data_IF_189818493128
#
_entry.id   IF_189818493128
#
_cell.length_a   1.000
_cell.length_b   1.000
_cell.length_c   1.000
_cell.angle_alpha   90.00
_cell.angle_beta   90.00
_cell.angle_gamma   90.00
#
_symmetry.space_group_name_H-M   'P 1'
#
loop_
_entity.id
_entity.type
_entity.pdbx_description
1 polymer ?
#
# COMPACT_ATOMS: atom_id res chain seq x y z
N UNK A 1 7.51 -0.06 -43.33
CA UNK A 1 6.43 -0.95 -43.32
C UNK A 1 7.06 -2.19 -41.97
N UNK A 2 6.80 -2.03 -40.43
CA UNK A 2 5.53 -2.40 -40.04
C UNK A 2 5.15 -3.83 -40.28
N UNK A 3 5.67 -4.40 -39.11
CA UNK A 3 5.24 -5.48 -38.35
C UNK A 3 5.56 -5.18 -37.10
N UNK A 4 4.29 -5.08 -35.96
CA UNK A 4 3.92 -5.02 -34.83
C UNK A 4 3.04 -6.43 -34.74
N UNK A 5 3.37 -7.37 -33.97
CA UNK A 5 2.52 -8.55 -33.65
C UNK A 5 1.23 -7.74 -32.45
N UNK A 6 0.15 -8.12 -32.62
CA UNK A 6 -0.79 -7.79 -31.71
C UNK A 6 -1.02 -7.76 -29.78
N UNK A 7 -1.45 -6.53 -29.11
CA UNK A 7 -1.16 -6.38 -27.91
C UNK A 7 -2.23 -7.72 -27.32
N UNK A 8 -1.60 -8.31 -26.50
CA UNK A 8 -2.32 -8.84 -25.75
C UNK A 8 -1.88 -9.22 -24.35
N UNK A 9 -2.57 -8.19 -23.55
CA UNK A 9 -1.68 -8.20 -21.92
C UNK A 9 -2.61 -8.89 -21.33
N UNK A 10 -2.19 -10.56 -21.58
CA UNK A 10 -2.59 -10.96 -20.06
C UNK A 10 -1.32 -11.11 -19.36
N UNK A 11 -1.94 -10.55 -18.10
CA UNK A 11 -1.14 -10.42 -16.68
C UNK A 11 -1.58 -11.82 -15.98
N UNK A 12 0.32 -12.78 -15.85
CA UNK A 12 0.19 -14.31 -15.14
C UNK A 12 0.88 -13.49 -13.88
N UNK A 13 0.44 -13.26 -12.78
CA UNK A 13 1.04 -13.04 -11.82
C UNK A 13 -0.05 -13.70 -10.71
N UNK A 14 -0.01 -15.29 -11.56
CA UNK A 14 -0.06 -16.03 -10.27
C UNK A 14 0.92 -17.18 -10.35
N UNK A 15 1.76 -16.69 -9.09
CA UNK A 15 2.95 -17.38 -8.57
C UNK A 15 1.83 -18.30 -8.04
N UNK A 16 2.21 -19.47 -8.81
CA UNK A 16 1.39 -21.11 -8.15
C UNK A 16 2.52 -21.09 -7.35
N UNK A 17 2.22 -20.95 -6.27
CA UNK A 17 3.14 -21.45 -5.00
C UNK A 17 2.70 -23.22 -4.81
N UNK A 18 4.04 -23.78 -5.32
CA UNK A 18 3.40 -25.36 -5.05
C UNK A 18 3.48 -25.25 -3.93
N UNK A 19 2.76 -25.86 -3.16
CA UNK A 19 2.02 -26.50 -1.64
C UNK A 19 3.40 -27.32 -1.47
N UNK A 20 4.59 -26.97 -1.04
CA UNK A 20 5.46 -27.57 -0.38
C UNK A 20 5.27 -27.43 1.20
N UNK A 21 5.23 -28.28 2.02
CA UNK A 21 5.59 -27.47 3.53
C UNK A 21 6.49 -27.63 3.92
N UNK A 22 7.35 -26.39 3.95
CA UNK A 22 8.05 -26.28 4.57
C UNK A 22 7.46 -25.14 5.95
N UNK A 23 7.95 -26.45 6.76
CA UNK A 23 7.54 -25.68 8.11
C UNK A 23 8.91 -24.61 8.29
N UNK A 24 8.86 -23.13 7.93
CA UNK A 24 9.76 -22.10 8.43
C UNK A 24 9.17 -22.35 10.01
N UNK A 25 10.29 -22.93 11.02
CA UNK A 25 10.65 -22.56 12.26
C UNK A 25 11.30 -21.50 13.27
N UNK A 26 10.19 -20.31 13.31
CA UNK A 26 10.62 -19.06 13.52
C UNK A 26 10.64 -19.40 15.28
N UNK A 27 11.74 -19.42 16.00
CA UNK A 27 12.02 -19.54 16.95
C UNK A 27 11.49 -18.08 17.56
N UNK A 28 10.45 -17.96 18.43
CA UNK A 28 9.93 -17.07 19.03
C UNK A 28 10.46 -16.26 20.41
N UNK A 29 12.04 -16.73 21.14
CA UNK A 29 12.49 -16.26 22.04
C UNK A 29 13.88 -15.53 22.18
N UNK A 30 14.59 -15.52 21.02
CA UNK A 30 15.84 -14.72 21.10
C UNK A 30 16.17 -13.31 20.50
N UNK A 31 15.37 -12.31 20.05
CA UNK A 31 15.50 -11.16 19.36
C UNK A 31 15.64 -10.26 20.58
N UNK A 32 16.82 -10.08 21.56
CA UNK A 32 17.14 -9.00 22.02
C UNK A 32 18.40 -9.39 22.64
N UNK A 33 19.47 -9.54 21.50
CA UNK A 33 20.65 -9.12 21.72
C UNK A 33 21.37 -10.04 20.36
N UNK A 34 22.09 -8.84 19.66
CA UNK A 34 23.32 -8.59 19.18
C UNK A 34 23.43 -7.71 18.35
N UNK A 35 24.90 -7.01 18.20
CA UNK A 35 25.21 -6.08 17.60
C UNK A 35 25.66 -5.78 16.46
N UNK A 36 24.65 -5.71 15.31
CA UNK A 36 24.61 -5.06 13.77
C UNK A 36 23.17 -4.99 13.64
N UNK A 37 22.75 -3.95 13.24
CA UNK A 37 21.24 -3.79 13.38
C UNK A 37 20.58 -4.64 12.04
N UNK A 38 20.46 -5.95 12.51
CA UNK A 38 20.15 -6.86 11.70
C UNK A 38 18.28 -6.56 11.37
N UNK A 39 17.95 -6.38 10.37
CA UNK A 39 17.18 -6.06 9.47
C UNK A 39 15.67 -7.09 9.88
N UNK A 40 14.87 -6.75 10.57
CA UNK A 40 13.74 -7.73 10.95
C UNK A 40 12.80 -7.96 9.74
N UNK A 41 12.50 -6.94 9.15
CA UNK A 41 11.83 -7.01 7.71
C UNK A 41 12.23 -7.40 6.26
N UNK A 42 13.14 -8.65 5.88
CA UNK A 42 13.69 -8.28 4.47
C UNK A 42 12.52 -8.23 3.49
N UNK A 43 12.80 -7.16 2.50
CA UNK A 43 12.29 -6.71 1.09
C UNK A 43 12.81 -7.40 -0.11
N UNK A 44 12.32 -9.06 -0.19
CA UNK A 44 13.04 -9.51 -1.12
C UNK A 44 12.46 -9.08 -2.63
N UNK A 45 11.85 -8.46 -3.15
CA UNK A 45 10.94 -7.94 -4.62
C UNK A 45 11.77 -7.17 -5.18
N UNK A 46 12.72 -6.33 -4.30
CA UNK A 46 13.88 -5.65 -4.85
C UNK A 46 15.07 -6.20 -5.41
N UNK A 47 15.04 -7.60 -5.46
CA UNK A 47 16.07 -8.44 -6.24
C UNK A 47 16.02 -8.61 -7.80
N UNK A 48 14.44 -8.52 -7.46
CA UNK A 48 14.12 -8.71 -9.21
C UNK A 48 13.92 -7.08 -10.01
N UNK A 49 14.01 -6.53 -9.20
CA UNK A 49 14.34 -5.24 -9.88
C UNK A 49 15.57 -4.89 -10.65
N UNK A 50 15.34 -3.93 -11.88
CA UNK A 50 16.14 -3.33 -12.90
C UNK A 50 16.21 -2.10 -12.40
N UNK A 51 17.11 -1.91 -13.09
CA UNK A 51 17.78 0.08 -13.31
C UNK A 51 18.57 0.12 -14.79
N UNK A 52 17.86 0.70 -15.96
CA UNK A 52 18.68 0.48 -17.44
C UNK A 52 19.08 1.97 -17.17
N UNK A 53 20.36 2.52 -18.00
CA UNK A 53 20.39 4.03 -18.26
C UNK A 53 20.18 3.93 -20.07
N UNK A 54 19.42 4.95 -20.74
CA UNK A 54 19.49 4.98 -21.98
C UNK A 54 19.83 6.53 -22.13
N UNK A 55 20.04 6.95 -23.78
CA UNK A 55 20.08 8.00 -24.19
C UNK A 55 18.79 9.41 -23.44
N UNK A 56 17.18 8.67 -23.13
CA UNK A 56 16.21 9.39 -22.67
C UNK A 56 16.52 9.23 -20.88
N UNK A 57 17.42 8.54 -20.26
CA UNK A 57 17.64 8.73 -19.03
C UNK A 57 17.81 7.56 -18.18
N UNK A 58 17.49 7.31 -16.58
CA UNK A 58 17.50 6.10 -15.97
C UNK A 58 15.55 5.72 -16.19
N UNK A 59 15.78 4.43 -16.31
CA UNK A 59 14.60 3.70 -16.33
C UNK A 59 14.66 2.69 -15.50
N UNK A 60 13.24 2.71 -14.44
CA UNK A 60 13.16 1.36 -13.36
C UNK A 60 12.45 0.56 -13.84
N UNK A 61 12.96 -1.14 -14.04
CA UNK A 61 11.75 -2.24 -14.37
C UNK A 61 11.51 -2.57 -13.28
N UNK A 62 10.39 -3.55 -12.37
CA UNK A 62 9.11 -2.83 -12.60
C UNK A 62 9.12 -1.09 -12.42
N UNK A 63 8.20 -0.38 -13.36
CA UNK A 63 8.36 1.19 -13.14
C UNK A 63 8.90 1.33 -11.39
N UNK A 64 9.09 2.60 -10.82
CA UNK A 64 9.41 2.55 -9.66
C UNK A 64 8.37 3.11 -8.80
N UNK A 65 7.33 4.06 -9.39
CA UNK A 65 6.12 3.52 -8.04
C UNK A 65 5.49 1.83 -7.57
N UNK A 66 5.76 1.05 -9.21
CA UNK A 66 5.42 -0.16 -8.20
C UNK A 66 6.03 -1.17 -7.91
N UNK A 67 7.29 -0.57 -7.88
CA UNK A 67 8.68 -1.32 -7.00
C UNK A 67 8.07 -0.90 -5.29
N UNK A 68 7.91 0.31 -5.51
CA UNK A 68 7.15 1.49 -3.81
C UNK A 68 6.12 0.26 -3.49
N UNK A 69 5.45 0.22 -4.24
CA UNK A 69 3.83 -0.81 -4.02
C UNK A 69 4.41 -2.61 -3.36
N UNK A 70 4.88 -3.16 -4.39
CA UNK A 70 5.60 -4.61 -4.41
C UNK A 70 6.40 -3.92 -2.54
N UNK A 71 7.21 -3.36 -2.11
CA UNK A 71 7.91 -3.34 -0.97
C UNK A 71 6.87 -3.56 0.27
N UNK A 72 5.79 -1.86 0.29
CA UNK A 72 4.96 -2.05 0.88
C UNK A 72 3.91 -3.61 1.12
N UNK A 73 3.87 -3.91 -0.20
CA UNK A 73 3.05 -5.14 0.30
C UNK A 73 3.77 -6.19 0.72
N UNK A 74 5.01 -6.51 0.79
CA UNK A 74 5.98 -7.48 1.00
C UNK A 74 5.78 -6.97 2.77
N UNK A 75 6.03 -5.79 3.06
CA UNK A 75 6.35 -4.95 4.55
C UNK A 75 4.77 -5.67 5.09
N UNK A 76 3.31 -5.72 4.88
CA UNK A 76 2.12 -5.69 5.46
C UNK A 76 2.07 -7.57 5.27
N UNK A 77 2.75 -8.02 4.39
CA UNK A 77 2.29 -9.73 4.04
C UNK A 77 3.37 -10.03 5.25
N UNK A 78 4.66 -9.64 5.38
CA UNK A 78 5.83 -10.15 6.37
C UNK A 78 4.94 -11.35 7.58
N UNK A 79 5.82 -12.05 7.59
CA UNK A 79 5.46 -13.33 8.59
C UNK A 79 5.55 -13.00 10.12
N UNK A 80 6.02 -11.98 10.02
CA UNK A 80 6.11 -11.00 11.95
C UNK A 80 4.94 -11.06 12.59
N UNK A 81 3.77 -10.12 11.36
CA UNK A 81 2.48 -9.89 11.66
C UNK A 81 1.58 -10.77 11.98
N UNK A 82 2.16 -12.26 11.79
CA UNK A 82 0.73 -13.59 12.34
C UNK A 82 -0.24 -13.24 11.40
N UNK A 83 -0.13 -12.91 10.49
CA UNK A 83 -1.76 -11.96 9.51
C UNK A 83 -2.32 -11.26 10.78
N UNK A 84 -2.07 -10.40 11.46
CA UNK A 84 -2.85 -9.41 12.38
C UNK A 84 -3.07 -8.42 11.64
N UNK A 85 -2.55 -7.86 10.64
CA UNK A 85 -2.91 -6.79 9.89
C UNK A 85 -4.12 -6.82 9.09
N UNK A 86 -5.21 -6.28 9.71
CA UNK A 86 -6.47 -6.41 9.54
C UNK A 86 -6.93 -4.72 8.78
N UNK A 87 -6.74 -3.84 9.49
CA UNK A 87 -7.14 -2.44 8.79
C UNK A 87 -5.60 -1.84 8.58
N UNK A 88 -5.96 -0.99 7.31
CA UNK A 88 -4.74 -0.61 6.73
C UNK A 88 -5.14 0.67 5.93
N UNK A 89 -4.67 2.47 6.55
CA UNK A 89 -5.36 3.21 5.81
C UNK A 89 -3.84 3.72 5.01
N UNK A 90 -4.25 4.39 3.95
CA UNK A 90 -3.00 4.80 3.17
C UNK A 90 -3.30 6.33 2.89
N UNK A 91 -2.42 7.22 3.22
CA UNK A 91 -2.76 8.43 3.30
C UNK A 91 -1.55 9.21 2.28
N UNK A 92 -2.14 9.76 1.32
CA UNK A 92 -1.77 10.30 0.10
C UNK A 92 -1.92 9.64 -0.86
N UNK A 93 -3.56 8.88 -0.65
CA UNK A 93 -3.65 7.74 -1.57
C UNK A 93 -3.65 8.20 -3.15
N UNK A 94 -3.91 8.99 -3.78
CA UNK A 94 -4.20 10.08 -4.19
C UNK A 94 -4.71 8.91 -5.93
N UNK A 95 -4.49 8.67 -7.07
CA UNK A 95 -5.42 8.05 -8.01
C UNK A 95 -5.80 6.27 -7.23
N UNK A 96 -5.31 6.13 -5.77
CA UNK A 96 -5.46 4.85 -5.46
C UNK A 96 -4.64 3.78 -6.04
N UNK A 97 -3.46 3.67 -6.64
CA UNK A 97 -2.45 2.64 -7.26
C UNK A 97 -1.99 1.95 -6.08
N UNK A 98 -2.10 1.76 -4.67
CA UNK A 98 -1.28 1.09 -3.92
C UNK A 98 -2.85 0.08 -3.57
N UNK A 99 -3.86 0.45 -3.34
CA UNK A 99 -5.14 -0.35 -3.28
C UNK A 99 -5.13 -1.38 -4.11
N UNK A 100 -5.05 -1.43 -5.39
CA UNK A 100 -5.06 -2.29 -6.60
C UNK A 100 -3.83 -3.89 -5.88
N UNK A 101 -2.90 -3.51 -4.94
CA UNK A 101 -1.88 -4.07 -5.31
C UNK A 101 -1.92 -5.08 -3.55
N UNK A 102 -2.47 -4.14 -2.21
CA UNK A 102 -3.11 -4.50 -1.38
C UNK A 102 -4.30 -5.46 -1.41
N UNK A 103 -5.10 -4.88 -1.66
CA UNK A 103 -6.31 -5.51 -2.13
C UNK A 103 -6.33 -6.98 -1.91
N UNK A 104 -5.71 -7.95 -2.67
CA UNK A 104 -5.88 -8.97 -2.16
C UNK A 104 -4.98 -10.06 -1.35
N UNK A 105 -4.34 -9.14 -0.55
CA UNK A 105 -3.60 -9.54 1.03
C UNK A 105 -4.92 -10.52 1.96
N UNK A 106 -4.51 -11.74 2.36
CA UNK A 106 -5.37 -12.13 2.75
C UNK A 106 -5.64 -11.66 4.09
N UNK A 107 -6.74 -12.05 4.48
CA UNK A 107 -7.18 -11.00 6.36
C UNK A 107 -7.03 -9.74 6.06
N UNK A 108 -6.83 -8.86 5.00
CA UNK A 108 -7.43 -7.59 5.22
C UNK A 108 -8.73 -7.41 5.63
N UNK A 109 -9.33 -6.59 6.65
CA UNK A 109 -10.72 -6.45 6.65
C UNK A 109 -11.45 -5.07 6.39
N UNK A 110 -10.62 -4.10 6.53
CA UNK A 110 -10.48 -2.28 5.93
C UNK A 110 -9.75 -1.38 5.55
N UNK A 111 -9.61 -0.98 4.69
CA UNK A 111 -8.47 -0.33 3.78
C UNK A 111 -9.16 1.23 3.96
N UNK A 112 -8.75 1.50 4.23
CA UNK A 112 -9.08 3.24 4.56
C UNK A 112 -8.40 3.96 3.49
N UNK A 113 -8.96 4.83 2.35
CA UNK A 113 -8.21 5.70 1.22
C UNK A 113 -7.95 6.78 1.59
N UNK A 114 -7.16 8.11 2.50
CA UNK A 114 -7.44 9.05 2.30
C UNK A 114 -6.68 10.11 1.44
N UNK A 115 -7.07 11.54 1.46
CA UNK A 115 -6.44 12.17 0.61
C UNK A 115 -7.39 13.72 1.20
N UNK A 116 -6.48 14.92 0.32
CA UNK A 116 -6.73 16.01 0.87
C UNK A 116 -7.43 16.68 -0.68
N UNK A 117 -6.65 15.82 -2.06
CA UNK A 117 -7.08 16.32 -3.05
C UNK A 117 -8.76 15.87 -3.26
N UNK A 118 -9.61 16.49 -3.27
CA UNK A 118 -10.94 16.44 -3.56
C UNK A 118 -11.27 15.71 -5.03
N UNK A 119 -10.49 16.83 -5.85
CA UNK A 119 -10.91 16.00 -7.40
C UNK A 119 -10.14 14.69 -7.96
N UNK A 120 -9.34 14.89 -7.29
CA UNK A 120 -8.24 13.84 -7.90
C UNK A 120 -9.20 12.42 -7.39
N UNK A 121 -9.47 12.27 -5.44
CA UNK A 121 -10.29 11.16 -5.30
C UNK A 121 -11.87 11.37 -5.73
N UNK A 122 -12.40 12.44 -6.22
CA UNK A 122 -13.77 12.29 -7.04
C UNK A 122 -13.71 11.51 -8.44
N UNK A 123 -12.90 12.19 -9.08
CA UNK A 123 -12.34 11.51 -10.51
C UNK A 123 -12.05 9.66 -10.48
N UNK A 124 -10.99 9.42 -9.44
CA UNK A 124 -11.06 7.95 -9.39
C UNK A 124 -11.41 7.11 -8.37
N UNK A 125 -12.57 7.29 -7.05
CA UNK A 125 -13.45 6.55 -6.54
C UNK A 125 -14.05 5.39 -6.87
N UNK A 126 -14.25 5.37 -8.54
CA UNK A 126 -14.86 4.44 -9.33
C UNK A 126 -13.51 3.01 -9.23
N UNK A 127 -11.97 2.93 -9.02
CA UNK A 127 -11.00 2.43 -9.33
C UNK A 127 -11.45 1.11 -8.17
N UNK A 128 -11.96 1.58 -6.59
CA UNK A 128 -12.10 0.91 -5.64
C UNK A 128 -13.48 -0.13 -5.98
N UNK A 129 -14.45 -0.37 -6.77
CA UNK A 129 -15.51 -0.84 -6.73
C UNK A 129 -15.12 -2.09 -7.30
N UNK A 130 -16.00 -3.02 -6.94
CA UNK A 130 -15.20 -4.77 -6.70
C UNK A 130 -15.36 -5.18 -8.54
N UNK A 131 -14.42 -5.58 -8.86
CA UNK A 131 -14.48 -6.01 -10.32
C UNK A 131 -14.97 -7.45 -10.74
N UNK A 132 -15.59 -7.65 -11.97
CA UNK A 132 -16.13 -8.87 -12.11
C UNK A 132 -15.42 -10.10 -11.85
N UNK A 133 -13.22 -10.47 -11.47
CA UNK A 133 -12.84 -11.22 -10.88
C UNK A 133 -13.18 -11.16 -9.69
N UNK A 134 -13.14 -9.88 -8.84
CA UNK A 134 -13.72 -10.35 -7.21
C UNK A 134 -14.76 -10.82 -7.14
N UNK A 135 -15.83 -10.74 -7.98
CA UNK A 135 -17.27 -11.69 -7.82
C UNK A 135 -16.84 -12.87 -7.92
N UNK A 136 -15.98 -13.63 -8.63
CA UNK A 136 -15.72 -14.60 -9.13
C UNK A 136 -15.14 -15.27 -8.68
N UNK A 137 -13.89 -14.72 -7.72
CA UNK A 137 -13.44 -15.01 -7.05
C UNK A 137 -13.73 -14.79 -5.20
N UNK A 138 -14.60 -14.36 -5.39
CA UNK A 138 -15.08 -14.08 -3.81
C UNK A 138 -15.29 -15.45 -2.92
N UNK A 139 -14.94 -16.31 -3.70
CA UNK A 139 -15.01 -18.05 -2.39
C UNK A 139 -14.03 -17.80 -1.73
N UNK A 140 -12.42 -17.44 -2.75
CA UNK A 140 -11.29 -17.55 -1.69
C UNK A 140 -11.45 -16.37 -0.86
N UNK A 141 -11.88 -15.20 -1.10
CA UNK A 141 -12.25 -14.03 0.36
C UNK A 141 -13.47 -14.48 1.68
N UNK A 142 -12.74 -15.23 2.65
CA UNK A 142 -13.48 -15.75 3.64
C UNK A 142 -13.67 -14.67 4.72
N UNK A 143 -13.00 -13.54 4.89
CA UNK A 143 -13.31 -12.38 5.60
C UNK A 143 -13.82 -10.88 4.88
N UNK A 144 -14.92 -10.27 5.74
CA UNK A 144 -15.21 -9.30 4.75
C UNK A 144 -14.24 -8.29 4.64
N UNK A 145 -14.33 -7.59 3.70
CA UNK A 145 -13.23 -6.57 3.63
C UNK A 145 -14.27 -4.74 3.11
N UNK A 146 -14.10 -3.89 3.72
CA UNK A 146 -14.15 -2.80 3.42
C UNK A 146 -13.36 -1.53 3.33
N UNK A 147 -13.62 -1.19 1.74
CA UNK A 147 -12.72 0.20 1.77
C UNK A 147 -13.78 1.49 1.63
N UNK A 148 -12.96 2.16 2.34
CA UNK A 148 -13.61 3.90 2.31
C UNK A 148 -12.64 4.70 1.91
N UNK A 149 -13.16 5.75 1.27
CA UNK A 149 -12.34 6.94 0.88
C UNK A 149 -12.71 8.24 1.50
N UNK A 150 -11.98 8.73 2.09
CA UNK A 150 -11.80 10.04 2.97
C UNK A 150 -11.15 10.99 2.14
N UNK A 151 -12.14 12.46 2.53
CA UNK A 151 -11.20 13.51 1.97
C UNK A 151 -10.91 14.57 3.11
N UNK A 152 -9.63 14.43 3.42
CA UNK A 152 -9.41 14.61 4.53
C UNK A 152 -7.46 14.57 4.78
N UNK A 153 -7.03 15.66 5.71
CA UNK A 153 -5.38 15.60 5.95
C UNK A 153 -4.75 14.83 7.07
N UNK A 154 -3.67 14.04 6.61
CA UNK A 154 -2.76 13.40 7.35
C UNK A 154 -2.56 13.81 9.25
N UNK A 155 -2.78 15.39 9.43
CA UNK A 155 -2.75 16.00 10.36
C UNK A 155 -3.61 16.34 11.34
N UNK A 156 -4.97 15.37 10.94
CA UNK A 156 -6.34 15.90 11.27
C UNK A 156 -6.28 14.27 12.50
N UNK A 157 -6.82 14.74 13.96
CA UNK A 157 -6.78 13.86 14.16
C UNK A 157 -8.63 13.27 14.21
N UNK A 158 -9.00 12.26 13.21
CA UNK A 158 -10.42 11.39 13.02
C UNK A 158 -10.21 10.07 13.96
N UNK A 159 -11.66 9.87 14.87
CA UNK A 159 -11.78 8.77 15.68
C UNK A 159 -12.14 7.71 14.56
N UNK A 160 -12.45 7.46 13.35
CA UNK A 160 -12.59 6.29 12.25
C UNK A 160 -11.04 5.84 12.08
N UNK A 161 -9.83 6.60 12.14
CA UNK A 161 -8.33 5.51 11.81
C UNK A 161 -8.54 5.47 13.63
N UNK A 162 -8.80 5.21 14.59
CA UNK A 162 -8.37 4.41 15.78
C UNK A 162 -8.38 2.79 14.97
N UNK A 163 -7.24 2.17 15.88
CA UNK A 163 -7.29 1.06 15.77
C UNK A 163 -7.25 0.62 14.49
N UNK A 164 -6.73 1.31 13.67
CA UNK A 164 -6.03 0.80 12.30
C UNK A 164 -4.96 0.16 12.66
N UNK A 165 -4.14 -1.24 11.90
CA UNK A 165 -3.14 -1.62 12.09
C UNK A 165 -1.92 -1.29 11.41
N UNK A 166 -1.87 -0.77 10.30
CA UNK A 166 -0.79 -0.47 9.94
C UNK A 166 -1.27 1.11 9.14
N UNK A 167 -0.21 2.33 9.04
CA UNK A 167 -0.20 3.10 8.65
C UNK A 167 0.87 3.28 7.32
N UNK A 168 0.23 3.88 6.00
CA UNK A 168 1.16 3.82 4.55
C UNK A 168 1.03 5.31 4.17
N UNK A 169 2.10 5.87 4.28
CA UNK A 169 2.81 6.79 3.18
C UNK A 169 3.72 7.10 2.21
N UNK A 170 3.15 6.83 0.86
CA UNK A 170 4.52 6.39 -0.09
C UNK A 170 4.39 7.91 -0.97
N UNK A 171 5.32 8.20 -0.88
CA UNK A 171 5.80 9.83 -1.51
C UNK A 171 4.91 10.66 -0.91
N UNK A 172 4.46 10.94 0.39
CA UNK A 172 4.23 12.08 0.91
C UNK A 172 4.46 13.32 1.46
N UNK A 173 5.67 12.98 2.27
CA UNK A 173 5.72 14.07 3.32
C UNK A 173 6.72 15.02 2.93
N UNK A 174 6.91 14.87 1.37
CA UNK A 174 7.94 15.82 0.55
C UNK A 174 7.09 17.05 0.07
N UNK A 175 5.34 16.77 0.28
CA UNK A 175 4.69 17.38 -0.43
C UNK A 175 3.75 17.90 1.14
N UNK A 176 4.38 17.99 1.73
CA UNK A 176 3.98 18.70 3.60
C UNK A 176 4.57 19.65 3.48
N UNK A 177 3.44 20.86 3.73
CA UNK A 177 3.94 22.26 4.55
C UNK A 177 4.67 21.83 6.11
N UNK A 178 5.47 22.52 6.12
CA UNK A 178 6.19 22.30 7.51
C UNK A 178 5.36 22.05 9.28
N UNK A 179 4.08 22.65 9.05
CA UNK A 179 2.98 22.43 9.87
C UNK A 179 2.96 21.36 10.00
N UNK A 180 2.10 21.05 9.22
CA UNK A 180 1.39 19.64 8.80
C UNK A 180 2.55 18.40 8.79
N UNK A 181 3.54 18.52 8.35
CA UNK A 181 4.46 17.58 8.29
C UNK A 181 5.31 17.73 10.08
N UNK A 182 4.91 18.43 10.81
CA UNK A 182 5.18 18.77 12.14
C UNK A 182 4.16 17.83 13.40
N UNK A 183 3.09 18.33 12.50
CA UNK A 183 1.54 17.67 13.01
C UNK A 183 1.75 16.06 13.20
N UNK A 184 2.10 15.77 11.35
CA UNK A 184 2.07 14.15 11.28
C UNK A 184 2.39 13.41 12.84
N UNK A 185 3.28 13.35 13.10
CA UNK A 185 3.81 12.56 14.37
C UNK A 185 2.80 12.40 14.92
N UNK A 186 2.06 13.54 16.08
CA UNK A 186 1.46 13.37 16.44
C UNK A 186 -0.26 12.66 15.91
N UNK A 187 -0.40 12.73 15.04
CA UNK A 187 -1.62 11.86 14.48
C UNK A 187 -1.18 10.61 14.61
N UNK A 188 0.21 10.21 13.54
CA UNK A 188 0.13 8.51 12.88
C UNK A 188 0.81 7.87 14.70
N UNK A 189 1.36 8.42 15.10
CA UNK A 189 2.43 7.64 16.45
C UNK A 189 1.55 8.29 18.01
N UNK A 190 1.19 9.03 18.19
CA UNK A 190 0.71 9.42 19.35
C UNK A 190 -0.95 9.16 19.22
N UNK A 191 -1.73 9.79 18.50
CA UNK A 191 -3.29 9.06 18.17
C UNK A 191 -3.95 7.84 17.98
N UNK A 192 -3.53 7.54 16.57
CA UNK A 192 -3.72 6.04 15.89
C UNK A 192 -3.03 5.09 16.37
N UNK A 193 -1.69 5.80 16.86
CA UNK A 193 -0.82 4.23 17.19
C UNK A 193 -0.69 2.54 16.80
N UNK A 194 -0.40 3.26 15.55
CA UNK A 194 -0.56 1.99 14.65
C UNK A 194 0.68 0.70 14.75
N UNK A 195 0.75 -0.35 14.69
CA UNK A 195 1.09 -1.57 15.25
C UNK A 195 2.89 -1.29 13.95
N UNK A 196 2.27 -0.63 12.50
CA UNK A 196 3.13 -0.62 11.76
C UNK A 196 2.73 0.56 10.71
N UNK A 197 3.49 1.25 10.94
CA UNK A 197 3.85 2.77 9.52
C UNK A 197 5.14 2.76 8.74
N UNK A 198 4.53 2.45 7.55
CA UNK A 198 5.49 3.09 6.42
C UNK A 198 5.68 4.36 5.53
N UNK A 199 6.56 5.13 5.67
CA UNK A 199 6.90 5.83 4.91
C UNK A 199 7.98 5.67 3.91
N UNK A 200 7.68 6.29 2.76
CA UNK A 200 8.90 6.42 1.42
C UNK A 200 8.72 8.25 0.76
N UNK A 201 9.98 8.25 0.97
CA UNK A 201 10.11 10.02 -0.03
C UNK A 201 11.48 9.09 -0.81
N UNK A 202 11.35 10.99 -1.71
CA UNK A 202 13.17 10.79 -2.29
C UNK A 202 14.25 10.92 -1.80
N UNK A 203 15.12 10.47 -2.26
CA UNK A 203 16.41 10.18 -2.04
C UNK A 203 17.08 11.53 -3.09
N UNK A 204 17.52 12.58 -2.74
CA UNK A 204 18.21 13.75 -3.32
C UNK A 204 19.04 14.02 -3.54
N UNK A 205 20.06 12.64 -3.08
CA UNK A 205 21.11 12.28 -3.79
C UNK A 205 21.06 11.67 -5.18
N UNK A 206 20.43 10.80 -5.25
CA UNK A 206 20.38 9.97 -6.50
C UNK A 206 19.74 11.12 -7.60
N UNK A 207 19.43 12.49 -7.47
CA UNK A 207 19.38 13.41 -8.61
C UNK A 207 20.12 13.35 -9.66
N UNK A 208 21.29 13.63 -8.89
CA UNK A 208 22.80 13.68 -10.10
C UNK A 208 22.94 12.74 -11.43
N UNK A 209 21.65 11.86 -11.04
CA UNK A 209 21.61 10.41 -11.97
C UNK A 209 20.49 11.21 -13.56
N UNK A 210 19.96 11.47 -13.58
CA UNK A 210 18.54 11.97 -14.14
C UNK A 210 19.37 13.46 -14.87
N UNK A 211 19.02 12.92 -16.40
CA UNK A 211 19.71 13.60 -18.00
C UNK A 211 18.97 15.04 -17.35
N UNK A 212 19.48 16.11 -17.48
CA UNK A 212 19.25 17.84 -17.22
C UNK A 212 18.38 17.93 -16.57
N UNK A 213 18.89 17.51 -15.07
CA UNK A 213 18.51 17.76 -13.92
C UNK A 213 18.56 19.17 -13.46
N UNK A 214 17.97 20.42 -13.95
CA UNK A 214 18.32 21.95 -13.94
C UNK A 214 17.47 22.28 -12.69
N UNK A 215 16.80 21.65 -11.64
CA UNK A 215 15.48 22.22 -10.86
C UNK A 215 16.29 21.62 -9.50
N UNK A 216 15.55 21.93 -8.55
CA UNK A 216 15.92 22.11 -7.06
C UNK A 216 15.41 20.79 -6.81
N UNK A 217 13.98 20.17 -7.05
CA UNK A 217 13.40 19.18 -6.81
C UNK A 217 12.90 18.49 -8.04
N UNK A 218 12.68 17.01 -8.02
CA UNK A 218 12.23 15.95 -9.09
C UNK A 218 11.11 16.15 -9.70
N UNK A 219 9.80 17.29 -8.69
CA UNK A 219 8.75 17.59 -9.02
C UNK A 219 8.05 19.58 -8.52
N UNK A 220 7.90 20.04 -8.92
CA UNK A 220 7.25 21.11 -8.93
C UNK A 220 6.79 21.40 -7.66
N UNK A 221 5.77 20.54 -7.12
CA UNK A 221 4.99 20.69 -5.90
C UNK A 221 5.60 20.17 -4.65
N UNK A 222 6.85 19.26 -4.92
CA UNK A 222 7.82 19.25 -3.76
C UNK A 222 8.23 20.40 -3.03
N UNK A 223 8.06 20.59 -1.17
CA UNK A 223 8.49 21.32 -0.10
C UNK A 223 9.86 20.76 0.27
N UNK A 224 10.10 20.07 -0.02
CA UNK A 224 11.94 19.52 -0.15
C UNK A 224 11.87 18.20 -0.53
N UNK A 225 13.23 17.62 -0.67
CA UNK A 225 13.77 16.45 -0.81
C UNK A 225 14.85 16.32 0.15
N UNK A 226 15.10 14.83 0.90
CA UNK A 226 15.81 15.09 2.00
C UNK A 226 16.73 13.71 1.50
N UNK A 227 18.09 14.18 1.75
CA UNK A 227 19.31 13.30 1.80
C UNK A 227 19.01 12.19 2.98
N UNK A 228 20.06 10.96 2.26
CA UNK A 228 19.70 9.66 3.54
C UNK A 228 19.87 10.00 5.11
N UNK A 229 20.62 11.12 5.47
CA UNK A 229 21.18 11.28 6.51
C UNK A 229 20.10 12.05 7.28
N UNK A 230 19.19 13.17 6.24
CA UNK A 230 18.12 14.26 6.85
C UNK A 230 16.78 13.15 7.14
N UNK A 231 16.53 12.21 6.21
CA UNK A 231 15.71 11.28 6.25
C UNK A 231 15.56 10.34 7.82
N UNK A 232 16.46 9.83 7.92
CA UNK A 232 17.37 8.84 8.98
C UNK A 232 17.16 9.87 10.46
N UNK A 233 17.61 11.02 10.08
CA UNK A 233 17.90 12.19 11.65
C UNK A 233 16.01 12.55 11.90
N UNK A 234 14.86 12.76 10.64
CA UNK A 234 13.55 12.78 11.10
C UNK A 234 13.15 11.50 11.61
N UNK A 235 13.64 10.05 11.23
CA UNK A 235 12.87 9.57 11.31
C UNK A 235 13.72 8.68 12.74
N UNK A 236 14.58 8.77 13.65
CA UNK A 236 14.97 8.91 14.54
C UNK A 236 14.16 9.65 15.48
N UNK A 237 14.30 11.21 14.96
CA UNK A 237 13.71 12.09 16.19
C UNK A 237 12.07 11.36 16.69
N UNK A 238 11.51 10.90 15.39
CA UNK A 238 10.17 10.20 15.99
C UNK A 238 10.28 9.01 17.31
N UNK A 239 11.02 8.53 17.10
CA UNK A 239 11.48 7.04 17.32
C UNK A 239 12.22 7.54 19.31
N UNK A 240 12.45 8.46 19.17
CA UNK A 240 13.59 9.53 20.55
C UNK A 240 12.24 9.92 21.29
N UNK A 241 10.41 10.49 20.23
CA UNK A 241 9.55 11.31 20.91
C UNK A 241 8.74 9.88 21.31
N UNK A 242 8.71 8.72 20.65
CA UNK A 242 7.85 7.36 20.98
C UNK A 242 8.56 6.33 20.59
N UNK A 243 8.95 6.05 22.15
CA UNK A 243 10.17 5.06 22.56
C UNK A 243 9.54 3.60 22.67
N UNK A 244 8.54 3.79 22.20
CA UNK A 244 7.39 2.53 22.18
C UNK A 244 7.90 1.44 20.60
N UNK A 245 8.02 3.05 19.55
CA UNK A 245 8.65 2.42 18.21
C UNK A 245 9.87 2.07 17.98
N UNK A 246 10.25 1.57 17.55
CA UNK A 246 11.48 1.02 16.65
C UNK A 246 11.27 1.63 14.80
N UNK A 247 12.86 2.10 14.33
CA UNK A 247 12.82 2.07 13.03
C UNK A 247 13.96 1.29 12.21
N UNK A 248 13.12 0.40 11.05
CA UNK A 248 14.40 0.17 10.35
C UNK A 248 14.55 0.56 8.92
N UNK A 249 15.49 1.22 8.38
CA UNK A 249 15.46 1.97 6.83
C UNK A 249 16.06 0.71 5.81
N UNK A 250 15.13 1.46 4.34
CA UNK A 250 15.05 0.60 3.16
C UNK A 250 15.48 1.65 2.32
N UNK A 251 15.85 1.03 1.21
CA UNK A 251 15.46 1.59 -0.18
C UNK A 251 15.09 1.04 -1.35
N UNK A 252 14.42 1.55 -2.13
CA UNK A 252 13.52 1.09 -3.33
C UNK A 252 14.07 2.11 -4.45
N UNK A 253 14.28 0.98 -6.07
CA UNK A 253 15.05 1.83 -6.88
C UNK A 253 16.12 1.49 -6.89
N UNK A 254 16.97 0.85 -7.11
CA UNK A 254 18.74 0.57 -6.88
C UNK A 254 18.86 1.31 -8.43
N UNK A 255 20.12 2.63 -8.39
CA UNK A 255 20.69 3.10 -9.75
C UNK A 255 21.32 2.07 -10.49
N UNK A 256 21.70 2.28 -11.57
CA UNK A 256 22.70 0.93 -12.49
C UNK A 256 23.83 0.80 -11.93
N UNK A 257 24.61 -0.44 -12.19
CA UNK A 257 25.84 -0.78 -11.85
C UNK A 257 26.68 0.62 -11.46
N UNK A 258 27.59 0.38 -10.43
CA UNK A 258 28.51 1.38 -10.06
C UNK A 258 27.72 2.88 -9.27
N UNK A 259 26.28 2.53 -9.10
CA UNK A 259 26.06 3.71 -8.39
C UNK A 259 25.74 3.71 -6.89
N UNK A 260 26.21 2.59 -6.69
CA UNK A 260 25.99 2.05 -5.28
C UNK A 260 26.08 2.95 -4.14
N UNK A 261 27.05 4.06 -3.93
CA UNK A 261 27.84 5.00 -2.88
C UNK A 261 26.25 6.42 -3.26
N UNK A 262 25.54 6.26 -3.89
CA UNK A 262 24.45 7.06 -4.46
C UNK A 262 23.25 7.04 -3.09
N UNK A 263 22.98 5.20 -3.24
CA UNK A 263 21.99 4.29 -2.94
C UNK A 263 20.74 4.81 -3.86
N UNK A 264 19.23 4.10 -3.31
CA UNK A 264 18.28 4.16 -4.02
C UNK A 264 17.48 5.57 -4.40
N UNK A 265 16.62 5.29 -5.39
CA UNK A 265 16.02 6.73 -5.76
C UNK A 265 14.90 6.67 -4.78
N UNK A 266 14.49 6.12 -3.70
CA UNK A 266 13.56 6.55 -3.38
C UNK A 266 13.94 5.82 -2.07
N UNK A 267 13.22 6.17 -0.68
CA UNK A 267 14.24 5.74 0.40
C UNK A 267 12.85 5.36 1.37
N UNK A 268 12.68 4.42 1.96
CA UNK A 268 12.06 3.93 2.91
C UNK A 268 12.17 4.15 4.80
N UNK A 269 11.42 4.55 5.37
CA UNK A 269 11.66 3.90 6.72
C UNK A 269 10.05 3.17 7.09
N UNK A 270 10.57 1.87 7.84
CA UNK A 270 9.41 1.17 8.11
C UNK A 270 9.40 1.16 9.66
N UNK A 271 8.11 1.90 11.13
CA UNK A 271 8.27 1.93 11.74
C UNK A 271 7.20 0.69 12.44
N UNK A 272 7.74 0.33 13.30
CA UNK A 272 6.86 -0.77 13.84
C UNK A 272 7.10 -0.63 15.58
N UNK A 273 5.87 -1.21 16.18
CA UNK A 273 5.86 -0.92 17.46
C UNK A 273 6.51 -1.70 18.59
N UNK A 274 7.06 -2.24 19.33
CA UNK A 274 7.89 -2.67 19.95
C UNK A 274 7.10 -4.31 20.69
N UNK A 275 5.99 -4.16 20.85
CA UNK A 275 5.03 -4.94 21.36
C UNK A 275 4.20 -5.58 20.34
N UNK A 276 4.46 -5.25 18.97
CA UNK A 276 4.02 -5.64 17.73
C UNK A 276 1.92 -5.55 17.75
N UNK A 277 1.83 -4.70 18.79
CA UNK A 277 0.49 -4.51 18.85
C UNK A 277 -0.35 -3.71 18.73
N UNK A 278 -1.66 -3.05 18.43
CA UNK A 278 -2.20 -1.68 18.05
C UNK A 278 -2.83 -1.46 19.07
N UNK A 279 -2.96 -0.10 19.46
CA UNK A 279 -3.24 0.58 21.07
C UNK A 279 -3.99 1.87 20.36
N UNK A 280 -5.02 1.72 19.97
CA UNK A 280 -5.69 3.10 20.26
C UNK A 280 -5.97 3.86 21.28
N UNK A 281 -5.63 4.99 21.25
CA UNK A 281 -6.04 5.90 22.07
C UNK A 281 -7.83 6.53 22.49
N UNK A 282 -8.20 6.75 23.58
CA UNK A 282 -9.84 7.22 23.96
C UNK A 282 -10.28 8.04 22.79
N UNK A 283 -11.32 7.84 22.38
CA UNK A 283 -12.19 8.74 21.10
C UNK A 283 -11.88 9.69 21.80
N UNK A 284 -12.16 11.12 20.81
CA UNK A 284 -12.01 12.46 21.23
C UNK A 284 -13.43 13.05 20.83
N UNK A 285 -14.25 12.25 20.25
CA UNK A 285 -15.54 12.43 19.70
C UNK A 285 -14.97 13.78 18.65
N UNK A 286 -14.78 13.41 17.39
CA UNK A 286 -13.96 14.32 16.08
C UNK A 286 -13.71 13.62 15.27
N UNK A 287 -14.52 13.56 14.12
CA UNK A 287 -14.22 13.15 12.78
C UNK A 287 -14.39 14.19 11.75
N UNK A 288 -13.07 14.81 11.29
CA UNK A 288 -12.85 15.97 10.88
C UNK A 288 -13.02 15.65 8.90
N UNK A 289 -12.88 14.40 8.73
CA UNK A 289 -12.59 13.73 7.39
C UNK A 289 -14.03 13.92 6.43
N UNK A 290 -14.14 13.77 5.50
CA UNK A 290 -15.35 13.60 4.39
C UNK A 290 -15.28 12.40 3.78
N UNK A 291 -15.86 11.52 4.00
CA UNK A 291 -16.59 9.99 3.76
C UNK A 291 -17.11 10.06 2.55
N UNK A 292 -16.51 9.76 1.08
CA UNK A 292 -16.71 10.33 0.16
C UNK A 292 -17.31 9.08 -0.43
N UNK A 293 -17.06 8.03 -0.15
CA UNK A 293 -17.09 6.81 -0.55
C UNK A 293 -16.98 5.17 0.36
N UNK A 294 -18.05 4.76 0.60
CA UNK A 294 -18.07 3.06 1.64
C UNK A 294 -18.03 1.87 0.38
N UNK A 295 -17.26 1.12 -0.04
CA UNK A 295 -17.51 -0.17 -1.01
C UNK A 295 -17.43 -1.53 0.42
N UNK A 296 -18.36 -2.40 0.17
CA UNK A 296 -18.02 -3.35 0.82
C UNK A 296 -18.04 -4.56 -0.49
N UNK A 297 -16.88 -5.41 -0.29
CA UNK A 297 -16.16 -6.33 -1.35
C UNK A 297 -17.00 -7.54 -1.22
N UNK A 298 -17.45 -8.28 -2.29
CA UNK A 298 -18.15 -9.74 -2.63
C UNK A 298 -16.95 -11.04 -1.47
N UNK A 299 -17.95 -11.30 -0.76
CA UNK A 299 -17.31 -12.88 0.06
C UNK A 299 -17.96 -13.88 0.14
N UNK A 300 -17.67 -15.06 0.06
CA UNK A 300 -18.71 -15.76 0.94
C UNK A 300 -18.21 -16.77 1.85
N UNK A 301 -18.97 -17.21 2.76
CA UNK A 301 -18.51 -17.45 4.06
C UNK A 301 -18.48 -19.27 3.67
N UNK A 302 -17.28 -20.20 4.45
CA UNK A 302 -17.37 -21.57 3.97
C UNK A 302 -18.85 -21.92 4.31
N UNK A 303 -19.43 -22.75 3.94
CA UNK A 303 -21.05 -23.44 3.81
C UNK A 303 -20.29 -24.89 3.00
N UNK A 304 -20.49 -25.68 4.17
CA UNK A 304 -19.74 -27.22 3.88
C UNK A 304 -20.26 -28.21 2.82
N UNK A 305 -20.95 -27.52 2.46
CA UNK A 305 -21.06 -28.22 1.34
C UNK A 305 -20.48 -27.53 -0.31
N UNK A 306 -19.81 -26.95 -0.56
CA UNK A 306 -19.18 -25.68 -1.35
C UNK A 306 -18.34 -26.27 -2.76
N UNK A 307 -17.90 -27.54 -2.06
CA UNK A 307 -17.16 -28.24 -3.39
C UNK A 307 -17.41 -28.74 -4.65
N UNK A 308 -18.93 -28.75 -4.69
CA UNK A 308 -19.59 -29.33 -6.05
C UNK A 308 -20.37 -28.56 -7.06
N UNK A 309 -20.16 -27.15 -6.62
CA UNK A 309 -20.98 -26.04 -7.63
C UNK A 309 -20.21 -25.55 -8.30
N UNK A 310 -20.48 -26.08 -10.04
CA UNK A 310 -20.11 -25.49 -11.31
C UNK A 310 -20.33 -24.29 -11.56
N UNK A 311 -19.01 -23.99 -12.21
CA UNK A 311 -19.09 -22.73 -12.90
C UNK A 311 -20.21 -21.67 -13.68
N UNK A 312 -20.76 -22.49 -13.81
CA UNK A 312 -22.15 -22.66 -14.73
C UNK A 312 -23.44 -21.96 -13.51
N UNK A 313 -23.33 -22.21 -12.62
CA UNK A 313 -24.40 -21.99 -11.32
C UNK A 313 -23.67 -21.04 -10.76
N UNK A 314 -22.48 -20.57 -10.68
CA UNK A 314 -22.17 -19.23 -10.19
C UNK A 314 -22.19 -17.94 -11.00
N UNK A 315 -22.39 -18.50 -12.39
CA UNK A 315 -22.54 -17.23 -13.05
C UNK A 315 -24.05 -17.05 -13.44
N UNK A 316 -25.14 -18.46 -13.43
CA UNK A 316 -26.22 -18.24 -13.23
C UNK A 316 -26.89 -17.66 -12.02
N UNK A 317 -26.36 -17.33 -10.87
CA UNK A 317 -26.42 -16.63 -9.72
C UNK A 317 -26.46 -14.98 -9.95
N UNK A 318 -25.10 -15.00 -10.82
CA UNK A 318 -24.62 -13.82 -10.66
C UNK A 318 -25.46 -12.85 -11.61
N UNK A 319 -26.17 -13.47 -12.96
CA UNK A 319 -26.79 -13.11 -13.70
C UNK A 319 -28.58 -12.84 -12.96
N UNK A 320 -29.16 -13.59 -12.23
CA UNK A 320 -29.88 -13.78 -11.25
C UNK A 320 -29.87 -12.39 -10.52
N UNK A 321 -28.84 -12.04 -9.82
CA UNK A 321 -29.02 -11.04 -9.11
C UNK A 321 -28.35 -9.53 -9.79
N UNK A 322 -27.63 -9.50 -10.72
CA UNK A 322 -27.93 -8.32 -11.99
C UNK A 322 -29.37 -8.48 -12.58
N UNK A 323 -30.23 -9.28 -12.62
CA UNK A 323 -31.05 -8.74 -13.46
C UNK A 323 -32.26 -8.38 -12.45
N UNK A 324 -32.10 -8.73 -11.53
CA UNK A 324 -33.15 -8.32 -10.01
C UNK A 324 -32.70 -6.92 -9.72
N UNK A 325 -31.12 -6.44 -10.43
CA UNK A 325 -31.35 -5.19 -10.20
C UNK A 325 -31.22 -4.29 -10.70
N UNK A 326 -31.87 -2.93 -10.64
CA UNK A 326 -32.19 -2.07 -12.29
C UNK A 326 -30.73 -1.15 -12.22
N UNK A 327 -29.72 -1.15 -11.75
CA UNK A 327 -28.46 -0.57 -12.28
C UNK A 327 -27.85 -1.53 -13.35
N UNK A 328 -28.16 -2.61 -13.64
CA UNK A 328 -27.59 -3.17 -14.36
C UNK A 328 -28.65 -3.65 -15.86
N UNK A 329 -29.52 -3.33 -15.81
CA UNK A 329 -30.69 -3.43 -16.83
C UNK A 329 -30.60 -1.97 -17.75
N UNK A 330 -30.59 -1.72 -18.69
CA UNK A 330 -30.52 -0.73 -19.87
C UNK A 330 -31.51 -1.15 -20.99
N UNK A 331 -32.76 -0.48 -20.94
CA UNK A 331 -33.58 -0.65 -22.07
C UNK A 331 -34.32 -2.05 -21.31
N UNK A 332 -34.05 -2.92 -22.44
CA UNK A 332 -33.90 -4.46 -22.94
C UNK A 332 -33.12 -5.20 -22.73
N UNK A 333 -31.89 -5.05 -22.74
CA UNK A 333 -30.74 -5.67 -22.80
C UNK A 333 -29.89 -5.08 -21.09
N UNK A 334 -29.07 -6.11 -20.80
CA UNK A 334 -28.42 -6.36 -19.60
C UNK A 334 -27.06 -5.79 -19.82
N UNK A 335 -26.36 -4.49 -19.04
CA UNK A 335 -24.88 -4.39 -19.16
C UNK A 335 -24.69 -4.73 -17.63
N UNK A 336 -23.73 -6.09 -17.79
CA UNK A 336 -22.97 -5.89 -16.58
C UNK A 336 -21.56 -5.09 -16.83
N UNK A 337 -21.19 -4.19 -16.30
CA UNK A 337 -20.09 -3.54 -16.53
C UNK A 337 -19.10 -4.53 -17.04
N UNK A 338 -18.24 -4.17 -18.04
CA UNK A 338 -17.06 -5.09 -18.05
C UNK A 338 -15.83 -4.50 -17.94
N UNK A 339 -15.25 -4.26 -16.61
CA UNK A 339 -14.53 -3.35 -16.14
C UNK A 339 -13.65 -4.23 -14.63
#
# INVERSE_FOLDING_TARGET
>A
MNNIPPNEFVYPFSVHLKKGKEEKRYLREELFNTSQEDKIIEIISQQSCACTRDENGIKFWPPLYMQRYMAVQEVIEHPIWSGTIKKVVDFGCSEMGLFKCIKPIPGLNNIMLVDVDFDTLDINQFKVLPTNNDHISMHERKEPLTVDIYNGSIADQDDRMLGVDAVICIELIEHLYLDVLDSLPNNVFEFIKPKLAVFTTPNVEFNILFPNFTTQFRHDDHKFEWTRKQFKEWAKKIITRYPEYAVQFDSIGAGPSGTENIGCCSQMAIFYRKDMTTSPVKLIDSTPYKLLRRVDYPYELDDENHSERSMYEKLGKLVSKASCNKKYVLGHNMEIPLN
#
